data_IF_141862166272
#
_entry.id   IF_141862166272
#
_cell.length_a   1.000
_cell.length_b   1.000
_cell.length_c   1.000
_cell.angle_alpha   90.00
_cell.angle_beta   90.00
_cell.angle_gamma   90.00
#
_symmetry.space_group_name_H-M   'P 1'
#
loop_
_entity.id
_entity.type
_entity.pdbx_description
1 polymer ?
#
# COMPACT_ATOMS: atom_id res chain seq x y z
N UNK A 1 56.22 0.34 -39.70
CA UNK A 1 55.96 -1.46 -40.14
C UNK A 1 54.30 -0.98 -40.44
N UNK A 2 53.73 -1.18 -40.95
CA UNK A 2 52.49 -1.15 -41.20
C UNK A 2 51.96 -2.16 -41.21
N UNK A 3 51.15 -2.23 -39.69
CA UNK A 3 50.39 -3.50 -39.46
C UNK A 3 49.09 -3.73 -40.93
N UNK A 4 49.27 -5.02 -40.95
CA UNK A 4 48.55 -5.64 -41.96
C UNK A 4 47.11 -5.70 -41.59
N UNK A 5 46.33 -5.15 -42.96
CA UNK A 5 45.13 -4.43 -42.62
C UNK A 5 44.09 -5.97 -41.84
N UNK A 6 44.60 -7.27 -42.06
CA UNK A 6 43.91 -8.41 -41.53
C UNK A 6 43.98 -8.01 -40.02
N UNK A 7 45.02 -8.15 -39.76
CA UNK A 7 45.12 -8.00 -38.18
C UNK A 7 44.39 -6.60 -37.21
N UNK A 8 43.87 -5.56 -38.19
CA UNK A 8 43.21 -4.19 -37.47
C UNK A 8 41.85 -4.81 -37.50
N UNK A 9 41.41 -5.43 -38.79
CA UNK A 9 40.03 -6.44 -39.17
C UNK A 9 39.82 -7.29 -37.73
N UNK A 10 40.79 -8.42 -37.35
CA UNK A 10 40.70 -9.03 -36.57
C UNK A 10 40.33 -8.77 -34.79
N UNK A 11 40.89 -7.73 -34.67
CA UNK A 11 41.11 -6.66 -33.67
C UNK A 11 39.69 -5.73 -33.32
N UNK A 12 38.82 -5.60 -34.78
CA UNK A 12 37.56 -5.01 -34.77
C UNK A 12 36.75 -5.70 -34.19
N UNK A 13 36.95 -7.17 -35.10
CA UNK A 13 35.89 -8.01 -34.46
C UNK A 13 35.88 -8.67 -33.23
N UNK A 14 37.12 -8.81 -32.51
CA UNK A 14 37.41 -9.25 -31.15
C UNK A 14 36.74 -7.83 -30.69
N UNK A 15 36.73 -6.92 -30.24
CA UNK A 15 36.30 -5.70 -29.65
C UNK A 15 34.68 -5.35 -30.32
N UNK A 16 34.11 -5.77 -31.35
CA UNK A 16 32.39 -6.14 -31.68
C UNK A 16 31.91 -7.12 -30.73
N UNK A 17 32.77 -8.69 -30.40
CA UNK A 17 32.52 -9.96 -29.99
C UNK A 17 32.31 -9.17 -28.67
N UNK A 18 33.29 -8.51 -27.87
CA UNK A 18 33.37 -8.29 -26.74
C UNK A 18 32.15 -7.64 -26.03
N UNK A 19 32.06 -6.67 -26.76
CA UNK A 19 30.50 -5.28 -26.71
C UNK A 19 29.32 -6.53 -27.00
N UNK A 20 28.86 -7.00 -28.13
CA UNK A 20 28.04 -7.98 -27.82
C UNK A 20 27.49 -8.96 -26.92
N UNK A 21 28.74 -9.65 -25.98
CA UNK A 21 29.14 -10.38 -25.55
C UNK A 21 27.95 -9.59 -23.96
N UNK A 22 28.59 -8.31 -23.49
CA UNK A 22 28.01 -7.11 -22.20
C UNK A 22 27.20 -6.96 -22.89
N UNK A 23 26.49 -6.92 -23.85
CA UNK A 23 24.91 -6.25 -24.19
C UNK A 23 23.83 -7.72 -24.20
N UNK A 24 24.33 -8.94 -24.35
CA UNK A 24 23.91 -10.04 -24.24
C UNK A 24 23.58 -10.50 -22.49
N UNK A 25 24.87 -10.35 -21.76
CA UNK A 25 24.60 -10.26 -20.13
C UNK A 25 23.49 -9.29 -19.79
N UNK A 26 23.75 -8.06 -20.13
CA UNK A 26 22.40 -7.20 -19.65
C UNK A 26 20.89 -7.12 -20.54
N UNK A 27 21.39 -7.90 -21.53
CA UNK A 27 19.60 -8.06 -22.14
C UNK A 27 18.65 -9.27 -21.52
N UNK A 28 19.94 -10.64 -20.63
CA UNK A 28 19.09 -11.65 -19.89
C UNK A 28 19.27 -11.56 -18.44
N UNK A 29 19.74 -10.38 -18.17
CA UNK A 29 18.43 -9.73 -17.16
C UNK A 29 17.18 -9.66 -17.34
N UNK A 30 16.10 -10.21 -17.89
CA UNK A 30 14.74 -10.14 -17.78
C UNK A 30 14.87 -11.05 -16.17
N UNK A 31 15.69 -11.20 -15.24
CA UNK A 31 15.31 -11.23 -13.92
C UNK A 31 14.31 -9.99 -13.92
N UNK A 32 13.32 -9.82 -13.83
CA UNK A 32 12.13 -8.86 -12.95
C UNK A 32 12.61 -8.64 -12.09
N UNK A 33 13.09 -8.20 -11.34
CA UNK A 33 13.52 -7.87 -10.08
C UNK A 33 12.05 -7.75 -9.48
N UNK A 34 11.57 -8.90 -9.30
CA UNK A 34 10.29 -8.74 -8.11
C UNK A 34 10.99 -8.09 -7.19
N UNK A 35 10.20 -7.00 -7.07
CA UNK A 35 10.31 -5.97 -5.58
C UNK A 35 9.53 -6.88 -4.88
N UNK A 36 10.05 -7.70 -4.42
CA UNK A 36 9.36 -8.33 -3.22
C UNK A 36 8.96 -7.28 -1.93
N UNK A 37 7.98 -6.41 -2.50
CA UNK A 37 7.43 -6.13 -1.47
C UNK A 37 6.88 -6.94 -0.08
N UNK A 38 6.83 -7.10 0.86
CA UNK A 38 6.94 -8.22 1.92
C UNK A 38 5.86 -8.81 1.57
N UNK A 39 4.84 -9.00 0.57
CA UNK A 39 3.70 -9.23 0.62
C UNK A 39 3.65 -10.88 0.52
N UNK A 40 4.44 -11.41 0.59
CA UNK A 40 4.73 -13.04 1.51
C UNK A 40 4.76 -13.21 2.70
N UNK A 41 3.79 -12.12 3.53
CA UNK A 41 3.11 -12.53 4.30
C UNK A 41 2.36 -13.17 4.14
N UNK A 42 0.98 -14.11 4.78
CA UNK A 42 -0.12 -14.88 4.40
C UNK A 42 -0.75 -13.60 4.15
N UNK A 43 -1.66 -14.01 3.69
CA UNK A 43 -3.52 -13.20 3.78
C UNK A 43 -3.58 -13.59 5.22
N UNK A 44 -3.09 -12.24 5.93
CA UNK A 44 -3.19 -12.01 7.19
C UNK A 44 -4.16 -10.96 6.72
N UNK A 45 -5.29 -11.67 7.10
CA UNK A 45 -6.28 -10.16 7.13
C UNK A 45 -5.88 -9.66 8.23
N UNK A 46 -4.90 -8.73 8.02
CA UNK A 46 -4.99 -7.75 8.55
C UNK A 46 -6.12 -7.03 8.57
N UNK A 47 -6.99 -6.38 9.78
CA UNK A 47 -8.34 -5.88 9.12
C UNK A 47 -7.59 -4.22 8.78
N UNK A 48 -7.63 -3.94 7.09
CA UNK A 48 -7.28 -2.73 6.66
C UNK A 48 -7.90 -1.79 8.19
N UNK A 49 -7.44 -1.44 9.12
CA UNK A 49 -8.30 -0.48 10.33
C UNK A 49 -9.33 -0.14 9.80
N UNK A 50 -10.70 -0.40 10.03
CA UNK A 50 -11.99 0.45 9.61
C UNK A 50 -12.11 1.72 10.15
N UNK A 51 -10.99 2.06 10.33
CA UNK A 51 -10.81 4.13 10.99
C UNK A 51 -11.31 4.52 9.60
N UNK A 52 -12.35 5.38 9.52
CA UNK A 52 -12.14 6.82 8.92
C UNK A 52 -12.32 8.02 9.02
N UNK A 53 -11.41 8.78 8.50
CA UNK A 53 -11.51 10.33 8.92
C UNK A 53 -12.95 10.65 8.40
N UNK A 54 -13.57 11.18 9.62
CA UNK A 54 -15.15 11.89 9.05
C UNK A 54 -15.03 13.48 9.26
N UNK A 55 -14.17 14.09 9.56
CA UNK A 55 -14.04 15.61 9.77
C UNK A 55 -12.57 16.04 10.22
N UNK A 56 -12.05 17.05 10.39
CA UNK A 56 -10.81 17.63 10.96
C UNK A 56 -10.35 16.65 12.67
N UNK A 57 -9.30 16.52 12.63
CA UNK A 57 -9.02 15.65 13.64
C UNK A 57 -10.12 14.60 14.34
N UNK A 58 -11.03 14.26 13.10
CA UNK A 58 -12.43 13.31 13.91
C UNK A 58 -12.29 12.31 13.00
N UNK A 59 -12.01 11.01 14.05
CA UNK A 59 -12.19 9.83 13.25
C UNK A 59 -13.53 8.48 13.82
N UNK A 60 -14.02 7.80 12.67
CA UNK A 60 -15.14 6.61 12.68
C UNK A 60 -14.38 5.63 12.69
N UNK A 61 -14.31 4.70 14.16
CA UNK A 61 -13.76 3.56 14.06
C UNK A 61 -14.78 1.89 13.95
N UNK A 62 -15.26 1.31 13.00
CA UNK A 62 -15.92 0.25 13.16
C UNK A 62 -15.37 -1.23 13.87
N UNK A 63 -15.48 -1.60 15.03
CA UNK A 63 -14.85 -2.43 15.83
C UNK A 63 -16.16 -3.56 15.18
N UNK A 64 -15.31 -4.92 14.69
CA UNK A 64 -15.84 -6.36 14.42
C UNK A 64 -15.44 -7.35 15.44
N UNK A 65 -16.29 -7.14 16.55
CA UNK A 65 -16.05 -8.56 17.17
C UNK A 65 -16.63 -9.51 16.89
N UNK A 66 -15.96 -10.74 16.66
CA UNK A 66 -16.03 -11.90 15.58
C UNK A 66 -16.48 -12.52 16.72
N UNK A 67 -16.91 -12.44 18.22
CA UNK A 67 -17.81 -13.48 18.82
C UNK A 67 -19.01 -13.03 18.93
N UNK A 68 -19.71 -11.40 18.43
CA UNK A 68 -20.94 -11.15 18.62
C UNK A 68 -21.17 -11.27 17.20
N UNK A 69 -20.53 -11.99 16.00
CA UNK A 69 -21.87 -11.77 14.70
C UNK A 69 -21.88 -10.54 13.94
N UNK A 70 -22.95 -10.40 13.68
CA UNK A 70 -22.84 -9.14 12.66
C UNK A 70 -22.86 -7.80 13.27
N UNK A 71 -22.90 -7.86 14.83
CA UNK A 71 -22.72 -6.56 15.53
C UNK A 71 -21.83 -5.57 14.94
N UNK A 72 -21.79 -4.78 14.35
CA UNK A 72 -20.41 -3.84 14.13
C UNK A 72 -20.63 -2.26 15.15
N UNK A 73 -19.56 -2.32 15.70
CA UNK A 73 -20.13 -1.15 16.40
C UNK A 73 -19.36 0.07 15.94
N UNK A 74 -19.69 0.79 15.80
CA UNK A 74 -18.98 2.23 15.23
C UNK A 74 -18.85 3.30 16.44
N UNK A 75 -17.34 3.54 16.60
CA UNK A 75 -16.78 4.93 17.71
C UNK A 75 -16.39 5.92 17.14
N UNK A 76 -16.50 7.17 17.16
CA UNK A 76 -16.38 8.11 16.75
C UNK A 76 -15.22 8.75 17.52
N UNK A 77 -14.14 9.25 17.04
CA UNK A 77 -12.91 9.44 18.26
C UNK A 77 -13.13 11.27 17.68
N UNK A 78 -12.21 12.03 18.80
CA UNK A 78 -11.77 13.49 18.72
C UNK A 78 -10.54 13.71 19.15
N UNK A 79 -9.67 14.08 18.29
CA UNK A 79 -8.08 14.06 18.58
C UNK A 79 -8.17 15.89 18.57
N UNK A 80 -7.44 16.03 20.54
CA UNK A 80 -7.15 17.17 20.48
C UNK A 80 -5.66 17.57 20.36
N UNK A 81 -5.29 18.40 19.62
CA UNK A 81 -3.75 18.55 19.55
C UNK A 81 -3.32 18.93 20.51
N UNK A 82 -4.18 19.77 21.64
CA UNK A 82 -3.40 20.92 22.27
C UNK A 82 -3.16 20.15 23.43
N UNK A 83 -3.85 19.07 23.58
CA UNK A 83 -3.53 18.10 25.36
C UNK A 83 -3.71 16.97 24.38
N UNK A 84 -2.86 16.70 23.06
CA UNK A 84 -2.53 15.74 22.33
C UNK A 84 -3.21 14.49 23.01
N UNK A 85 -4.24 14.43 22.82
CA UNK A 85 -5.33 12.99 23.76
C UNK A 85 -6.56 12.86 22.58
N UNK A 86 -7.14 11.75 22.69
CA UNK A 86 -7.94 11.40 21.78
C UNK A 86 -9.30 10.85 23.00
N UNK A 87 -10.47 11.10 22.65
CA UNK A 87 -11.19 11.79 23.09
C UNK A 87 -12.52 10.24 22.27
N UNK A 88 -13.30 9.59 23.21
CA UNK A 88 -14.77 8.85 22.69
C UNK A 88 -15.98 10.07 22.79
N UNK A 89 -16.41 10.48 21.33
CA UNK A 89 -17.37 11.57 21.26
C UNK A 89 -18.48 10.55 21.33
N UNK A 90 -18.80 9.53 20.42
CA UNK A 90 -19.56 8.58 20.43
C UNK A 90 -19.64 7.33 19.87
N UNK A 91 -20.76 6.04 20.78
CA UNK A 91 -20.82 5.04 20.17
C UNK A 91 -21.72 4.60 19.96
N UNK A 92 -21.80 3.98 18.61
CA UNK A 92 -23.43 3.04 18.31
C UNK A 92 -23.33 1.79 17.80
N UNK A 93 -24.30 0.76 18.31
CA UNK A 93 -24.07 -0.58 17.60
C UNK A 93 -25.21 -0.75 16.32
N UNK A 94 -24.41 -1.23 15.44
CA UNK A 94 -25.19 -1.69 14.14
C UNK A 94 -26.59 -2.55 13.89
N UNK A 95 -26.48 -3.34 14.88
CA UNK A 95 -27.80 -4.05 14.68
C UNK A 95 -29.00 -4.03 14.61
N UNK A 96 -29.32 -2.29 14.61
CA UNK A 96 -30.64 -2.01 14.05
C UNK A 96 -30.82 -1.02 13.08
N UNK A 97 -30.13 -1.40 11.76
CA UNK A 97 -29.55 -0.26 10.87
C UNK A 97 -31.03 0.13 10.33
N UNK A 98 -32.26 0.08 10.89
CA UNK A 98 -33.67 0.11 10.73
C UNK A 98 -34.21 1.43 11.28
N UNK A 99 -33.73 1.83 12.57
CA UNK A 99 -33.45 2.82 13.71
C UNK A 99 -32.88 4.37 13.55
N UNK A 100 -31.48 4.13 12.79
CA UNK A 100 -30.97 5.28 12.74
C UNK A 100 -31.07 6.09 11.10
N UNK A 101 -32.27 6.44 11.34
CA UNK A 101 -32.57 8.24 10.38
C UNK A 101 -32.16 9.02 11.53
N UNK A 102 -30.76 9.20 11.31
CA UNK A 102 -29.87 10.66 11.68
C UNK A 102 -30.64 11.63 10.59
N UNK A 103 -31.48 12.43 11.49
CA UNK A 103 -32.06 14.02 10.87
C UNK A 103 -31.07 14.83 11.13
N UNK A 104 -29.71 14.81 9.35
CA UNK A 104 -29.00 15.42 9.39
C UNK A 104 -29.96 17.06 9.18
N UNK A 105 -29.93 17.83 9.59
CA UNK A 105 -30.43 19.09 9.69
C UNK A 105 -32.25 19.33 10.22
N UNK A 106 -32.28 19.47 11.18
CA UNK A 106 -33.55 20.65 11.54
C UNK A 106 -32.69 22.01 11.87
N UNK A 107 -32.70 23.01 11.39
CA UNK A 107 -32.34 24.36 11.47
C UNK A 107 -34.04 24.62 12.33
N UNK A 108 -33.45 25.25 13.51
CA UNK A 108 -34.20 26.22 14.81
C UNK A 108 -34.12 27.29 13.70
#
# INVERSE_FOLDING_TARGET
MEEHPISKELRYMRICFIILILILIFFDRGKVVEVSTNHDTPIMNVPTSNMTQIAENTFALQENDPASGDRHTIKIFKYDPDTNKIILVKEFNTENYSTYEYKLNKPE
#
